data_IF_867171828534
#
_entry.id   IF_867171828534
#
_cell.length_a   1.000
_cell.length_b   1.000
_cell.length_c   1.000
_cell.angle_alpha   90.00
_cell.angle_beta   90.00
_cell.angle_gamma   90.00
#
_symmetry.space_group_name_H-M   'P 1'
#
loop_
_entity.id
_entity.type
_entity.pdbx_description
1 polymer ?
#
# COMPACT_ATOMS: atom_id res chain seq x y z
N UNK A 1 23.13 -7.16 4.76
CA UNK A 1 23.47 -6.31 3.98
C UNK A 1 23.63 -4.85 4.48
N UNK A 2 24.52 -3.88 4.30
CA UNK A 2 24.47 -2.63 4.65
C UNK A 2 22.82 -1.54 3.72
N UNK A 3 22.51 -1.14 4.23
CA UNK A 3 21.16 -0.19 3.81
C UNK A 3 21.93 1.05 3.38
N UNK A 4 21.70 1.29 2.46
CA UNK A 4 22.59 2.76 2.27
C UNK A 4 20.97 4.04 2.62
N UNK A 5 21.62 4.99 2.77
CA UNK A 5 20.46 5.92 3.05
C UNK A 5 19.49 6.38 2.38
N UNK A 6 19.39 5.66 1.07
CA UNK A 6 18.29 5.54 -0.15
C UNK A 6 17.23 4.79 0.24
N UNK A 7 17.25 3.82 0.78
CA UNK A 7 16.54 2.63 1.14
C UNK A 7 16.10 2.49 2.76
N UNK A 8 17.03 3.26 3.67
CA UNK A 8 16.07 3.98 4.83
C UNK A 8 15.21 5.02 4.22
N UNK A 9 15.80 5.47 3.26
CA UNK A 9 14.41 6.88 3.47
C UNK A 9 12.72 6.06 3.10
N UNK A 10 12.94 4.97 2.21
CA UNK A 10 12.23 4.43 1.43
C UNK A 10 11.37 3.76 2.61
N UNK A 11 11.96 2.81 3.48
CA UNK A 11 11.89 2.10 4.84
C UNK A 11 11.00 3.21 5.48
N UNK A 12 11.60 4.34 6.01
CA UNK A 12 10.82 5.52 6.65
C UNK A 12 9.47 5.91 6.33
N UNK A 13 9.38 6.07 5.15
CA UNK A 13 8.68 6.58 4.23
C UNK A 13 7.09 6.10 4.36
N UNK A 14 7.76 3.99 4.10
CA UNK A 14 6.68 3.01 3.61
C UNK A 14 5.90 2.98 5.30
N UNK A 15 7.04 2.87 6.04
CA UNK A 15 6.17 3.01 8.03
C UNK A 15 5.77 3.88 7.90
N UNK A 16 6.00 5.32 8.51
CA UNK A 16 5.21 6.67 8.56
C UNK A 16 3.64 6.97 7.96
N UNK A 17 4.06 6.39 6.23
CA UNK A 17 3.07 6.79 5.87
C UNK A 17 1.71 5.60 5.94
N UNK A 18 2.34 4.34 6.24
CA UNK A 18 1.43 3.47 6.50
C UNK A 18 0.36 3.88 7.92
N UNK A 19 0.96 4.77 8.74
CA UNK A 19 0.33 4.76 9.74
C UNK A 19 -0.36 6.35 10.14
N UNK A 20 0.31 6.99 9.02
CA UNK A 20 -0.50 8.71 9.08
C UNK A 20 -1.06 9.46 7.68
N UNK A 21 -1.51 9.85 7.49
CA UNK A 21 -1.91 10.59 5.94
C UNK A 21 -0.75 11.42 5.54
N UNK A 22 -0.65 11.25 4.32
CA UNK A 22 0.16 12.09 3.49
C UNK A 22 0.80 13.40 4.10
N UNK A 23 0.02 14.27 4.15
CA UNK A 23 -0.08 15.89 4.80
C UNK A 23 0.56 15.62 6.34
N UNK A 24 0.56 14.73 6.85
CA UNK A 24 0.70 14.44 8.19
C UNK A 24 2.10 14.26 8.82
N UNK A 25 3.20 13.74 7.45
CA UNK A 25 4.06 13.88 7.66
C UNK A 25 5.23 14.81 6.67
N UNK A 26 6.04 14.95 7.40
CA UNK A 26 6.88 16.23 6.84
C UNK A 26 8.38 15.61 6.33
N UNK A 27 9.02 15.71 5.91
CA UNK A 27 10.12 15.59 5.19
C UNK A 27 11.34 15.79 6.32
N UNK A 28 11.61 16.39 7.88
CA UNK A 28 12.05 16.70 8.55
C UNK A 28 11.21 14.89 9.37
N UNK A 29 10.62 14.53 9.34
CA UNK A 29 10.18 13.12 10.53
C UNK A 29 10.78 12.27 9.56
N UNK A 30 10.62 12.48 8.30
CA UNK A 30 10.99 10.66 7.16
C UNK A 30 12.34 11.11 7.58
N UNK A 31 13.45 11.89 7.83
CA UNK A 31 14.82 11.92 7.71
C UNK A 31 14.99 11.54 9.60
N UNK A 32 14.27 12.10 9.88
CA UNK A 32 14.37 11.56 12.13
C UNK A 32 14.11 9.96 12.08
N UNK A 33 13.38 9.36 11.37
CA UNK A 33 12.83 7.89 11.54
C UNK A 33 13.79 6.91 10.33
N UNK A 34 14.60 7.81 9.33
CA UNK A 34 15.25 7.07 8.61
C UNK A 34 16.72 6.91 9.10
N UNK A 35 16.83 8.02 10.18
CA UNK A 35 18.39 7.90 10.82
C UNK A 35 19.32 8.71 9.90
N UNK A 36 18.83 9.83 8.82
CA UNK A 36 19.33 11.22 7.81
C UNK A 36 19.24 12.01 7.98
N UNK A 37 20.61 12.42 7.98
CA UNK A 37 20.07 14.32 7.71
C UNK A 37 19.32 14.80 7.06
N UNK A 38 18.42 15.90 7.25
CA UNK A 38 17.92 16.73 6.40
C UNK A 38 18.55 16.69 4.92
N UNK A 39 19.65 17.48 5.03
CA UNK A 39 20.41 18.47 3.94
C UNK A 39 21.08 16.91 2.62
N UNK A 40 20.86 15.61 3.63
CA UNK A 40 21.09 14.30 2.83
C UNK A 40 19.91 14.50 2.31
N UNK A 41 18.73 14.86 2.23
CA UNK A 41 17.75 13.64 1.40
C UNK A 41 17.84 14.07 0.50
N UNK A 42 17.86 15.54 -0.16
CA UNK A 42 17.70 16.20 -1.68
C UNK A 42 19.19 15.58 -1.90
N UNK A 43 19.88 14.90 -1.77
CA UNK A 43 20.70 13.95 -2.58
C UNK A 43 20.12 12.60 -3.03
N UNK A 44 19.02 12.55 -2.24
CA UNK A 44 18.35 10.84 -2.95
C UNK A 44 17.28 11.08 -3.37
N UNK A 45 16.70 12.63 -3.28
CA UNK A 45 14.91 12.80 -3.57
C UNK A 45 14.61 14.10 -3.52
N UNK A 46 14.60 14.94 -4.42
CA UNK A 46 14.22 15.77 -5.10
C UNK A 46 12.40 16.26 -4.06
N UNK A 47 11.85 15.68 -3.67
CA UNK A 47 10.58 15.98 -2.99
C UNK A 47 10.13 14.80 -2.23
N UNK A 48 8.92 15.26 -1.34
CA UNK A 48 8.56 14.06 -0.52
C UNK A 48 7.51 13.05 -1.06
N UNK A 49 7.23 13.92 -1.99
CA UNK A 49 6.19 12.75 -3.02
C UNK A 49 7.10 12.41 -4.24
N UNK A 50 7.91 12.24 -4.39
CA UNK A 50 8.95 11.38 -5.52
C UNK A 50 10.06 10.05 -4.49
N UNK A 51 9.73 10.22 -3.00
CA UNK A 51 10.16 9.60 -2.25
C UNK A 51 8.77 8.37 -1.89
N UNK A 52 7.64 8.98 -1.76
CA UNK A 52 6.71 8.65 -1.53
C UNK A 52 6.54 7.46 -2.69
N UNK A 53 6.36 8.07 -4.30
CA UNK A 53 6.75 6.86 -5.37
C UNK A 53 7.28 5.99 -5.36
N UNK A 54 8.72 6.14 -4.46
CA UNK A 54 9.57 5.18 -4.46
C UNK A 54 9.07 4.28 -3.61
N UNK A 55 8.26 4.99 -2.40
CA UNK A 55 8.03 3.78 -1.48
C UNK A 55 6.67 2.78 -1.75
N UNK A 56 5.66 3.31 -2.32
CA UNK A 56 4.28 2.41 -2.92
C UNK A 56 4.86 2.05 -3.94
N UNK A 57 5.90 2.04 -4.90
CA UNK A 57 6.53 1.03 -5.64
C UNK A 57 7.14 -0.38 -4.96
N UNK A 58 7.49 0.08 -4.40
CA UNK A 58 8.72 -1.12 -3.16
C UNK A 58 7.49 -1.88 -2.70
N UNK A 59 6.35 -1.53 -2.30
CA UNK A 59 5.16 -1.70 -1.27
C UNK A 59 4.24 -3.00 -2.58
N UNK A 60 3.98 -2.37 -3.62
CA UNK A 60 3.62 -2.54 -5.31
C UNK A 60 4.05 -4.04 -5.48
N UNK A 61 5.77 -3.91 -5.59
CA UNK A 61 6.32 -5.21 -6.12
C UNK A 61 6.04 -6.34 -4.98
N UNK A 62 6.48 -5.92 -3.71
CA UNK A 62 6.01 -6.68 -2.48
C UNK A 62 4.67 -7.53 -2.44
N UNK A 63 3.93 -6.73 -2.97
CA UNK A 63 2.40 -7.59 -3.02
C UNK A 63 2.62 -8.05 -4.35
N UNK A 64 2.77 -8.03 -5.34
CA UNK A 64 2.73 -8.66 -6.59
C UNK A 64 3.94 -10.05 -6.32
N UNK A 65 4.83 -9.75 -5.69
CA UNK A 65 5.83 -10.85 -5.67
C UNK A 65 5.30 -12.02 -4.57
N UNK A 66 4.71 -12.18 -3.59
CA UNK A 66 3.17 -12.44 -2.54
C UNK A 66 2.26 -13.02 -3.66
N UNK A 67 1.92 -11.99 -4.09
CA UNK A 67 0.57 -12.28 -5.52
C UNK A 67 1.28 -14.40 -6.46
N UNK A 68 2.52 -13.76 -6.76
CA UNK A 68 2.94 -14.60 -7.24
C UNK A 68 3.05 -15.93 -6.85
N UNK A 69 3.31 -16.15 -5.29
CA UNK A 69 3.47 -17.25 -4.53
C UNK A 69 2.15 -18.18 -4.64
N UNK A 70 1.20 -17.36 -4.95
CA UNK A 70 -0.31 -18.18 -4.85
C UNK A 70 -0.80 -19.24 -5.54
N UNK A 71 -1.69 -20.24 -5.38
CA UNK A 71 -1.65 -21.83 -6.06
C UNK A 71 -2.86 -21.31 -6.93
N UNK A 72 -2.59 -20.76 -7.91
CA UNK A 72 -3.95 -20.56 -8.54
C UNK A 72 -3.69 -21.17 -10.38
N UNK A 73 -2.94 -21.68 -10.48
CA UNK A 73 -3.20 -22.92 -11.53
C UNK A 73 -4.42 -23.87 -11.73
N UNK A 74 -4.61 -24.01 -12.33
CA UNK A 74 -6.03 -25.69 -12.44
C UNK A 74 -7.46 -24.87 -11.45
N UNK A 75 -7.54 -23.77 -10.42
CA UNK A 75 -8.34 -23.58 -9.69
C UNK A 75 -9.48 -22.66 -10.11
N UNK A 76 -10.39 -23.38 -10.00
CA UNK A 76 -12.09 -22.64 -10.63
C UNK A 76 -11.65 -20.62 -10.46
N UNK A 77 -12.27 -20.33 -10.98
CA UNK A 77 -12.33 -18.73 -11.16
C UNK A 77 -12.04 -18.24 -9.56
N UNK A 78 -13.81 -18.27 -9.11
CA UNK A 78 -14.45 -18.37 -7.83
C UNK A 78 -12.93 -18.63 -6.50
N UNK A 79 -12.16 -19.27 -7.03
CA UNK A 79 -11.01 -20.15 -5.71
C UNK A 79 -10.23 -18.95 -6.09
N UNK A 80 -9.98 -18.59 -7.39
CA UNK A 80 -8.85 -17.55 -7.83
C UNK A 80 -8.80 -16.57 -6.94
N UNK A 81 -9.88 -15.61 -7.02
CA UNK A 81 -10.25 -14.77 -6.69
C UNK A 81 -10.56 -14.35 -5.21
N UNK A 82 -11.01 -15.72 -4.07
CA UNK A 82 -11.17 -15.93 -3.17
C UNK A 82 -9.59 -15.62 -2.24
N UNK A 83 -8.42 -16.43 -3.29
CA UNK A 83 -7.46 -16.39 -2.64
C UNK A 83 -6.52 -15.90 -2.73
N UNK A 84 -6.81 -14.71 -3.42
CA UNK A 84 -6.50 -12.92 -4.07
C UNK A 84 -7.12 -12.11 -2.94
N UNK A 85 -8.24 -12.67 -2.70
CA UNK A 85 -8.91 -11.54 -1.43
C UNK A 85 -8.13 -11.73 -0.80
N UNK A 86 -8.29 -13.06 0.03
CA UNK A 86 -7.57 -13.20 1.50
C UNK A 86 -6.30 -13.27 1.55
N UNK A 87 -5.41 -13.24 0.41
CA UNK A 87 -4.08 -12.93 0.45
C UNK A 87 -4.14 -11.25 0.69
N UNK A 88 -4.78 -10.56 -0.03
CA UNK A 88 -4.68 -9.05 0.54
C UNK A 88 -5.65 -8.95 1.92
N UNK A 89 -6.55 -9.29 2.20
CA UNK A 89 -6.66 -8.79 3.89
C UNK A 89 -6.48 -10.07 4.90
N UNK A 90 -5.27 -10.99 4.78
CA UNK A 90 -4.20 -11.52 5.67
C UNK A 90 -2.74 -10.80 5.29
N UNK A 91 -2.81 -9.28 4.45
CA UNK A 91 -1.46 -9.31 4.57
C UNK A 91 -0.91 -8.49 5.41
N UNK A 92 0.04 -8.43 5.74
CA UNK A 92 0.69 -7.44 7.05
C UNK A 92 0.95 -6.03 6.42
N UNK A 93 0.91 -5.26 5.25
CA UNK A 93 0.80 -4.44 4.65
C UNK A 93 -0.69 -4.04 4.98
N UNK A 94 -1.92 -4.63 5.78
CA UNK A 94 -2.80 -3.78 6.02
C UNK A 94 -3.32 -3.76 7.36
N UNK A 95 -2.18 -3.98 7.91
CA UNK A 95 -2.21 -4.32 9.87
C UNK A 95 -1.12 -3.00 10.14
N UNK A 96 -1.19 -2.35 11.06
CA UNK A 96 0.02 -1.68 11.69
C UNK A 96 1.04 -2.56 12.16
N UNK A 97 1.98 -1.71 12.83
CA UNK A 97 3.54 -2.27 12.47
C UNK A 97 3.76 -3.28 13.53
N UNK A 98 2.95 -3.28 15.07
CA UNK A 98 2.66 -3.99 15.75
C UNK A 98 2.30 -5.11 15.23
N UNK A 99 1.06 -5.48 14.26
CA UNK A 99 0.66 -6.19 13.93
C UNK A 99 -1.12 -5.86 14.93
N UNK A 100 -1.50 -5.45 15.68
CA UNK A 100 -2.80 -5.57 16.13
C UNK A 100 -3.52 -4.59 15.69
N UNK A 101 -4.08 -3.83 14.98
CA UNK A 101 -4.48 -2.95 14.62
C UNK A 101 -4.93 -3.09 12.58
N UNK A 102 -5.55 -3.52 12.33
CA UNK A 102 -6.14 -3.44 10.60
C UNK A 102 -6.26 -1.77 10.76
N UNK A 103 -5.14 -1.12 9.83
CA UNK A 103 -5.40 0.33 9.45
C UNK A 103 -5.91 0.26 7.79
N UNK A 104 -5.81 -0.74 7.10
CA UNK A 104 -6.42 -0.77 5.40
C UNK A 104 -5.30 -0.96 4.34
N UNK A 105 -5.81 -0.85 3.44
CA UNK A 105 -4.81 -0.52 2.27
C UNK A 105 -4.38 0.71 2.10
N UNK A 106 -2.67 0.15 2.21
CA UNK A 106 -1.64 1.52 1.57
C UNK A 106 -1.85 1.91 0.53
N UNK A 107 -2.38 1.40 -0.24
CA UNK A 107 -2.81 2.46 -1.38
C UNK A 107 -3.83 3.25 -1.38
N UNK A 108 -4.56 2.82 -0.81
CA UNK A 108 -6.07 3.26 -0.61
C UNK A 108 -6.51 4.37 0.03
N UNK A 109 -5.95 3.88 1.32
CA UNK A 109 -5.49 5.13 2.09
C UNK A 109 -4.74 6.45 1.90
N UNK A 110 -3.43 6.03 1.31
CA UNK A 110 -3.28 7.59 0.14
C UNK A 110 -3.71 8.31 -0.30
N UNK A 111 -3.98 6.98 -1.63
CA UNK A 111 -5.04 7.95 -2.21
C UNK A 111 -6.13 8.82 -1.81
N UNK A 112 -6.83 8.08 -0.73
CA UNK A 112 -7.81 9.32 -0.18
C UNK A 112 -7.13 10.14 0.48
N UNK A 113 -5.70 10.08 0.89
CA UNK A 113 -5.39 11.65 1.80
C UNK A 113 -4.37 12.88 0.78
N UNK A 114 -4.28 12.19 -0.69
CA UNK A 114 -3.53 13.32 -1.52
C UNK A 114 -5.24 14.06 -2.02
N UNK A 115 -4.20 15.13 -2.13
CA UNK A 115 -4.69 16.68 -3.07
C UNK A 115 -4.54 16.47 -4.39
N UNK A 116 -5.05 17.69 -5.49
CA UNK A 116 -4.66 18.06 -6.29
C UNK A 116 -3.31 18.89 -6.85
N UNK A 117 -2.56 18.78 -5.47
CA UNK A 117 -1.42 18.99 -5.09
C UNK A 117 0.09 17.98 -5.30
N UNK A 118 -0.89 16.86 -5.78
CA UNK A 118 0.51 15.72 -5.70
C UNK A 118 0.27 14.72 -6.95
N UNK A 119 0.30 15.64 -8.34
CA UNK A 119 -0.45 14.47 -9.61
C UNK A 119 0.15 13.68 -9.94
N UNK A 120 1.75 13.81 -9.48
CA UNK A 120 2.73 12.55 -9.94
C UNK A 120 2.38 11.55 -8.95
N UNK A 121 1.87 11.04 -7.68
CA UNK A 121 1.67 10.63 -7.21
C UNK A 121 0.29 10.05 -6.97
N UNK A 122 -0.51 10.69 -7.35
CA UNK A 122 -1.88 10.24 -7.95
C UNK A 122 -1.87 9.57 -8.96
N UNK A 123 -0.82 10.09 -10.53
CA UNK A 123 -1.04 9.49 -11.64
C UNK A 123 0.17 7.59 -10.91
N UNK A 124 0.53 7.79 -10.39
CA UNK A 124 1.59 6.73 -9.75
C UNK A 124 0.32 5.49 -9.49
N UNK A 125 -0.22 5.81 -8.32
CA UNK A 125 -1.37 5.68 -7.67
C UNK A 125 -2.35 4.84 -8.59
N UNK A 126 -2.67 5.74 -9.32
CA UNK A 126 -4.03 5.35 -10.41
C UNK A 126 -2.98 4.14 -11.27
N UNK A 127 -2.08 4.47 -11.84
CA UNK A 127 -0.98 3.23 -12.46
C UNK A 127 -1.25 1.80 -11.79
N UNK A 128 -1.16 1.75 -10.77
CA UNK A 128 -1.24 1.03 -9.19
C UNK A 128 -2.23 -0.14 -9.08
N UNK A 129 -3.61 0.89 -9.37
CA UNK A 129 -4.89 0.28 -9.21
C UNK A 129 -5.38 -0.06 -10.55
N UNK A 130 -5.08 0.16 -11.61
CA UNK A 130 -4.88 -0.22 -13.31
C UNK A 130 -4.11 -1.96 -13.51
N UNK A 131 -2.62 -2.01 -12.32
CA UNK A 131 -2.04 -2.65 -12.86
C UNK A 131 -2.99 -4.41 -12.08
N UNK A 132 -3.36 -4.10 -10.51
CA UNK A 132 -4.18 -4.52 -10.27
C UNK A 132 -5.79 -5.21 -10.45
N UNK A 133 -6.09 -4.13 -11.34
CA UNK A 133 -7.41 -4.63 -12.10
C UNK A 133 -7.02 -5.73 -13.26
N UNK A 134 -6.02 -5.45 -13.76
CA UNK A 134 -5.45 -6.37 -14.77
C UNK A 134 -5.19 -7.57 -14.10
N UNK A 135 -4.61 -7.70 -12.99
CA UNK A 135 -4.06 -9.25 -12.46
C UNK A 135 -5.69 -9.59 -11.78
N UNK A 136 -6.81 -8.84 -11.52
CA UNK A 136 -8.13 -9.40 -11.09
C UNK A 136 -8.64 -10.10 -12.33
N UNK A 137 -8.52 -8.98 -13.42
CA UNK A 137 -9.03 -9.90 -14.49
C UNK A 137 -8.75 -10.54 -15.22
N UNK A 138 -7.32 -11.41 -15.03
CA UNK A 138 -6.68 -12.20 -15.60
C UNK A 138 -7.36 -13.66 -14.30
N UNK A 139 -7.28 -13.18 -13.12
CA UNK A 139 -7.86 -14.03 -12.54
C UNK A 139 -9.40 -14.55 -12.71
N UNK A 140 -10.22 -13.32 -13.43
CA UNK A 140 -11.54 -13.38 -13.58
C UNK A 140 -11.31 -14.36 -14.88
N UNK A 141 -10.99 -14.73 -15.70
CA UNK A 141 -11.10 -15.42 -16.63
C UNK A 141 -11.16 -14.23 -18.45
N UNK A 142 -11.17 -13.34 -17.78
CA UNK A 142 -11.01 -11.83 -18.62
C UNK A 142 -12.44 -11.01 -18.38
N UNK A 143 -13.16 -11.67 -17.34
CA UNK A 143 -13.53 -10.30 -16.96
C UNK A 143 -13.82 -9.46 -15.92
N UNK A 144 -13.23 -8.32 -17.11
CA UNK A 144 -13.31 -6.80 -15.97
C UNK A 144 -14.13 -6.53 -15.17
N UNK A 145 -15.74 -7.04 -15.24
CA UNK A 145 -16.71 -6.06 -14.61
C UNK A 145 -16.42 -7.31 -12.88
N UNK A 146 -16.16 -8.21 -13.12
CA UNK A 146 -16.10 -9.05 -11.94
C UNK A 146 -14.19 -8.52 -11.18
N UNK A 147 -13.42 -7.97 -11.84
CA UNK A 147 -12.06 -7.65 -11.49
C UNK A 147 -12.33 -5.96 -10.40
N UNK A 148 -13.58 -5.12 -11.10
CA UNK A 148 -13.78 -4.35 -10.43
C UNK A 148 -14.08 -4.17 -9.33
N UNK A 149 -15.58 -5.56 -9.38
CA UNK A 149 -15.92 -5.66 -8.04
C UNK A 149 -15.09 -6.24 -6.85
N UNK A 150 -14.36 -7.37 -7.18
CA UNK A 150 -13.45 -7.94 -6.22
C UNK A 150 -12.57 -6.63 -5.77
N UNK A 151 -11.91 -5.76 -6.57
CA UNK A 151 -11.31 -4.96 -5.89
C UNK A 151 -11.89 -3.88 -5.16
N UNK A 152 -13.15 -3.64 -5.22
CA UNK A 152 -14.26 -2.69 -4.58
C UNK A 152 -14.48 -3.62 -3.48
N UNK A 153 -14.78 -4.55 -3.15
CA UNK A 153 -14.84 -5.86 -1.96
C UNK A 153 -13.37 -5.71 -1.18
N UNK A 154 -12.71 -5.51 -1.82
CA UNK A 154 -10.91 -5.35 -1.25
C UNK A 154 -11.03 -4.26 -0.22
N UNK A 155 -11.20 -3.21 -1.02
CA UNK A 155 -11.05 -1.71 -0.21
C UNK A 155 -12.10 -1.70 0.36
N UNK A 156 -13.28 -1.95 0.01
CA UNK A 156 -14.43 -1.99 1.24
C UNK A 156 -14.59 -2.61 2.32
N UNK A 157 -14.00 -3.92 2.19
CA UNK A 157 -13.84 -4.85 3.32
C UNK A 157 -12.67 -4.31 4.00
N UNK A 158 -11.34 -4.14 3.77
CA UNK A 158 -10.68 -2.89 4.30
C UNK A 158 -10.92 -2.05 5.11
N UNK A 159 -11.55 -0.75 4.39
CA UNK A 159 -12.53 0.53 5.37
C UNK A 159 -13.28 0.12 6.01
N UNK A 160 -14.46 -0.99 5.64
CA UNK A 160 -15.15 -0.97 7.05
C UNK A 160 -14.58 -1.81 8.11
N UNK A 161 -14.03 -3.10 7.83
CA UNK A 161 -13.07 -3.30 9.15
C UNK A 161 -12.31 -2.52 9.95
N UNK A 162 -11.79 -1.35 9.41
CA UNK A 162 -10.88 -1.05 10.09
C UNK A 162 -11.55 0.42 11.00
N UNK A 163 -12.66 0.56 10.34
CA UNK A 163 -13.53 1.46 10.90
C UNK A 163 -14.80 1.02 12.20
N UNK A 164 -14.71 -0.47 12.15
CA UNK A 164 -15.41 -1.61 13.25
C UNK A 164 -14.72 -2.02 13.79
N UNK A 165 -13.80 -1.75 13.64
CA UNK A 165 -13.04 -2.94 14.83
C UNK A 165 -11.96 -2.28 15.18
N UNK A 166 -12.11 -1.41 16.29
CA UNK A 166 -10.69 -0.15 16.81
C UNK A 166 -10.02 -1.00 17.10
N UNK A 167 -8.49 -0.28 17.79
CA UNK A 167 -7.45 -1.35 17.93
C UNK A 167 -7.61 -1.77 19.46
N UNK A 168 -6.95 -2.82 19.65
CA UNK A 168 -7.15 -3.41 20.93
C UNK A 168 -6.52 -2.34 21.91
N UNK A 169 -7.84 -1.75 22.93
CA UNK A 169 -6.93 -1.03 23.99
C UNK A 169 -7.39 0.87 23.44
N UNK A 170 -7.92 1.21 22.50
CA UNK A 170 -8.34 2.40 22.41
C UNK A 170 -9.95 2.60 23.05
N UNK A 171 -9.63 3.38 24.13
CA UNK A 171 -10.56 3.09 25.09
C UNK A 171 -11.24 4.80 24.62
N UNK A 172 -13.00 4.85 24.71
CA UNK A 172 -13.63 6.28 24.00
C UNK A 172 -13.33 7.36 24.36
#
# INVERSE_FOLDING_TARGET
>A
MTTNNRERLIAAAAELLHEHPYHAVGVQTLCERAGVRKGSFYHFFQSKEELTIAAVERAWAAYKHGLAELPLEGQTIEKRLRLIVDNCLGSPLVYSLDGDRLVGCPFGRLAASITEEEPELRDRLAAIFREWIQLLTDAAGGDTEVAWSTLAEIQGTLLLKATLEPAVGATP
#
